data_IF_879343668287
#
_entry.id   IF_879343668287
#
_cell.length_a   1.000
_cell.length_b   1.000
_cell.length_c   1.000
_cell.angle_alpha   90.00
_cell.angle_beta   90.00
_cell.angle_gamma   90.00
#
_symmetry.space_group_name_H-M   'P 1'
#
loop_
_entity.id
_entity.type
_entity.pdbx_description
1 polymer ?
#
# COMPACT_ATOMS: atom_id res chain seq x y z
N UNK A 1 14.37 -33.00 11.74
CA UNK A 1 13.34 -32.96 10.91
C UNK A 1 12.46 -32.21 11.48
N UNK A 2 12.10 -32.06 12.48
CA UNK A 2 11.36 -31.30 13.07
C UNK A 2 11.40 -29.97 13.37
N UNK A 3 12.46 -29.42 13.41
CA UNK A 3 13.39 -28.06 13.26
C UNK A 3 12.74 -27.41 11.88
N UNK A 4 13.13 -28.13 11.03
CA UNK A 4 12.83 -27.55 9.70
C UNK A 4 11.55 -27.07 9.17
N UNK A 5 10.82 -27.88 9.28
CA UNK A 5 8.81 -28.14 9.70
C UNK A 5 8.45 -26.44 9.86
N UNK A 6 9.13 -26.05 11.17
CA UNK A 6 8.49 -25.23 11.44
C UNK A 6 8.69 -23.40 11.08
N UNK A 7 9.78 -23.91 10.34
CA UNK A 7 10.67 -22.85 9.15
C UNK A 7 10.24 -22.13 8.34
N UNK A 8 8.90 -22.87 7.65
CA UNK A 8 8.28 -22.49 6.58
C UNK A 8 6.60 -22.75 7.22
N UNK A 9 6.24 -22.49 8.36
CA UNK A 9 5.09 -22.25 8.62
C UNK A 9 4.68 -20.76 8.26
N UNK A 10 5.32 -19.47 8.84
CA UNK A 10 4.77 -18.36 8.69
C UNK A 10 4.81 -17.97 6.77
N UNK A 11 5.66 -18.40 5.96
CA UNK A 11 5.61 -18.55 4.59
C UNK A 11 4.38 -19.38 3.95
N UNK A 12 3.49 -20.64 4.68
CA UNK A 12 2.51 -21.66 4.58
C UNK A 12 1.29 -20.41 4.83
N UNK A 13 1.12 -19.72 6.24
CA UNK A 13 0.15 -19.17 6.65
C UNK A 13 -0.14 -17.61 5.61
N UNK A 14 1.32 -17.15 5.33
CA UNK A 14 1.11 -16.06 4.27
C UNK A 14 0.71 -16.25 3.17
N UNK A 15 1.44 -17.13 2.15
CA UNK A 15 0.51 -18.01 0.86
C UNK A 15 -0.93 -18.72 1.05
N UNK A 16 -1.70 -18.97 2.48
CA UNK A 16 -2.98 -19.18 2.35
C UNK A 16 -3.88 -17.65 2.59
N UNK A 17 -3.01 -16.87 3.17
CA UNK A 17 -3.89 -15.58 3.16
C UNK A 17 -3.57 -15.09 2.17
N UNK A 18 -2.54 -14.84 1.13
CA UNK A 18 -2.65 -14.26 0.00
C UNK A 18 -3.33 -14.70 -1.10
N UNK A 19 -3.57 -16.59 -1.23
CA UNK A 19 -4.22 -17.07 -2.06
C UNK A 19 -6.05 -16.93 -1.78
N UNK A 20 -6.29 -16.69 -0.86
CA UNK A 20 -7.67 -15.91 0.13
C UNK A 20 -8.08 -14.47 -0.77
N UNK A 21 -7.28 -13.88 -0.72
CA UNK A 21 -7.40 -12.43 -0.40
C UNK A 21 -7.45 -12.14 -2.43
N UNK A 22 -6.63 -12.58 -3.26
CA UNK A 22 -6.33 -13.36 -4.82
C UNK A 22 -8.08 -13.59 -5.44
N UNK A 23 -8.44 -14.68 -4.23
CA UNK A 23 -9.52 -15.61 -4.54
C UNK A 23 -10.49 -14.89 -4.35
N UNK A 24 -10.78 -13.72 -3.07
CA UNK A 24 -11.72 -13.06 -3.10
C UNK A 24 -12.13 -11.85 -4.12
N UNK A 25 -10.88 -10.93 -4.44
CA UNK A 25 -10.50 -10.05 -5.71
C UNK A 25 -11.07 -10.75 -6.91
N UNK A 26 -10.77 -11.86 -7.36
CA UNK A 26 -11.37 -12.57 -8.81
C UNK A 26 -12.78 -12.69 -8.43
N UNK A 27 -13.33 -13.21 -7.47
CA UNK A 27 -14.68 -13.58 -7.03
C UNK A 27 -15.73 -12.34 -7.64
N UNK A 28 -14.77 -10.58 -7.13
CA UNK A 28 -15.50 -9.72 -6.71
C UNK A 28 -15.53 -9.21 -8.22
N UNK A 29 -13.99 -9.07 -8.86
CA UNK A 29 -14.42 -8.96 -10.09
C UNK A 29 -14.67 -9.21 -11.27
N UNK A 30 -14.77 -10.64 -11.22
CA UNK A 30 -16.05 -11.78 -11.97
C UNK A 30 -17.35 -10.99 -11.65
N UNK A 31 -17.92 -10.92 -10.71
CA UNK A 31 -18.91 -10.39 -10.99
C UNK A 31 -19.36 -8.78 -11.43
N UNK A 32 -18.36 -8.11 -11.20
CA UNK A 32 -18.13 -7.09 -11.80
C UNK A 32 -18.40 -7.06 -13.31
N UNK A 33 -17.57 -7.51 -13.52
CA UNK A 33 -17.33 -8.10 -15.21
C UNK A 33 -18.64 -8.80 -15.81
N UNK A 34 -19.17 -9.29 -15.31
CA UNK A 34 -20.48 -10.35 -15.38
C UNK A 34 -21.98 -9.01 -15.41
N UNK A 35 -21.44 -7.88 -14.40
CA UNK A 35 -22.63 -7.49 -14.44
C UNK A 35 -22.46 -5.84 -15.35
N UNK A 36 -20.87 -6.04 -16.11
CA UNK A 36 -20.64 -4.92 -17.05
C UNK A 36 -21.34 -5.47 -18.31
N UNK A 37 -21.22 -6.94 -18.67
CA UNK A 37 -21.78 -7.45 -19.47
C UNK A 37 -23.37 -8.27 -20.22
N UNK A 38 -23.98 -7.87 -18.97
CA UNK A 38 -25.34 -7.72 -19.00
C UNK A 38 -25.88 -6.72 -19.32
N UNK A 39 -25.18 -5.45 -20.08
CA UNK A 39 -26.15 -4.33 -20.47
C UNK A 39 -26.01 -4.50 -22.07
N UNK A 40 -26.64 -4.05 -22.93
CA UNK A 40 -26.77 -3.68 -24.37
C UNK A 40 -25.58 -3.86 -25.13
N UNK A 41 -25.46 -5.09 -26.07
CA UNK A 41 -23.94 -4.68 -26.67
C UNK A 41 -24.35 -3.59 -27.63
N UNK A 42 -22.93 -2.85 -27.22
CA UNK A 42 -22.41 -1.45 -28.18
C UNK A 42 -21.53 -1.54 -28.69
N UNK A 43 -21.24 -1.96 -30.03
CA UNK A 43 -19.77 -1.42 -30.45
C UNK A 43 -19.29 -0.92 -30.39
N UNK A 44 -18.19 -0.59 -29.94
CA UNK A 44 -17.30 0.88 -29.10
C UNK A 44 -16.22 0.15 -29.55
N UNK A 45 -15.57 -0.27 -30.76
CA UNK A 45 -14.18 -0.59 -31.31
C UNK A 45 -13.81 0.36 -32.09
N UNK A 46 -14.48 1.73 -32.30
CA UNK A 46 -14.30 2.91 -32.67
C UNK A 46 -13.00 3.61 -32.12
N UNK A 47 -11.85 3.98 -32.94
CA UNK A 47 -11.14 4.65 -32.97
C UNK A 47 -10.30 4.32 -31.33
N UNK A 48 -9.52 3.48 -31.36
CA UNK A 48 -8.91 2.67 -30.36
C UNK A 48 -8.05 3.57 -29.66
N UNK A 49 -6.77 3.67 -30.54
CA UNK A 49 -6.15 4.71 -30.35
C UNK A 49 -6.34 6.17 -29.80
N UNK A 50 -7.23 7.09 -29.85
CA UNK A 50 -7.77 7.88 -29.37
C UNK A 50 -8.17 7.71 -28.11
N UNK A 51 -8.93 6.64 -27.81
CA UNK A 51 -9.57 6.01 -26.68
C UNK A 51 -8.66 5.73 -25.74
N UNK A 52 -7.63 5.47 -25.88
CA UNK A 52 -6.74 4.75 -25.54
C UNK A 52 -5.53 6.20 -24.89
N UNK A 53 -5.66 7.02 -25.55
CA UNK A 53 -5.20 8.32 -25.13
C UNK A 53 -5.88 8.78 -23.92
N UNK A 54 -6.96 9.19 -24.25
CA UNK A 54 -7.72 9.79 -23.09
C UNK A 54 -7.80 9.28 -21.78
N UNK A 55 -7.76 7.39 -21.93
CA UNK A 55 -7.84 6.56 -20.76
C UNK A 55 -6.74 6.73 -20.02
N UNK A 56 -5.31 6.97 -20.69
CA UNK A 56 -3.75 7.20 -19.95
C UNK A 56 -4.31 8.89 -19.64
N UNK A 57 -4.76 9.93 -20.14
CA UNK A 57 -4.71 11.30 -19.98
C UNK A 57 -5.46 11.32 -18.45
N UNK A 58 -6.84 10.78 -18.77
CA UNK A 58 -7.49 10.91 -17.57
C UNK A 58 -7.25 9.98 -16.31
N UNK A 59 -6.97 8.64 -16.55
CA UNK A 59 -6.79 7.85 -15.40
C UNK A 59 -5.65 7.78 -14.98
N UNK A 60 -4.33 7.42 -15.29
CA UNK A 60 -3.05 7.64 -14.95
C UNK A 60 -2.73 8.89 -15.27
N UNK A 61 -2.69 10.20 -16.04
CA UNK A 61 -2.48 11.41 -15.95
C UNK A 61 -2.98 12.46 -14.66
N UNK A 62 -4.21 11.78 -14.05
CA UNK A 62 -5.12 12.53 -13.09
C UNK A 62 -5.91 13.89 -13.65
N UNK A 63 -5.51 14.10 -14.64
CA UNK A 63 -5.54 15.51 -15.44
C UNK A 63 -6.79 15.84 -15.11
N UNK A 64 -7.89 15.87 -14.54
CA UNK A 64 -9.10 16.31 -14.14
C UNK A 64 -9.25 16.57 -12.51
N UNK A 65 -8.08 16.26 -11.64
CA UNK A 65 -7.25 16.75 -10.03
C UNK A 65 -6.54 17.93 -10.55
N UNK A 66 -6.17 18.58 -11.52
CA UNK A 66 -5.76 19.82 -11.18
C UNK A 66 -6.77 20.77 -10.91
N UNK A 67 -7.80 20.52 -11.42
CA UNK A 67 -8.76 21.58 -11.50
C UNK A 67 -9.03 21.87 -10.43
N UNK A 68 -8.42 21.43 -9.34
CA UNK A 68 -8.76 22.10 -7.52
C UNK A 68 -7.21 21.56 -7.14
N UNK A 69 -6.52 23.04 -6.79
CA UNK A 69 -4.99 22.53 -6.48
C UNK A 69 -4.71 22.28 -5.78
N UNK A 70 -5.12 22.85 -4.07
CA UNK A 70 -5.03 22.17 -2.71
C UNK A 70 -5.91 20.81 -2.80
N UNK A 71 -6.43 20.59 -3.12
CA UNK A 71 -7.05 18.43 -3.12
C UNK A 71 -6.43 18.20 -4.16
N UNK A 72 -5.98 18.74 -5.36
CA UNK A 72 -5.59 17.95 -6.37
C UNK A 72 -4.02 17.62 -5.70
N UNK A 73 -3.48 18.68 -5.35
CA UNK A 73 -1.92 18.23 -4.95
C UNK A 73 -1.59 17.30 -3.78
N UNK A 74 -2.61 17.32 -3.01
CA UNK A 74 -2.87 16.01 -1.99
C UNK A 74 -3.16 14.94 -2.25
N UNK A 75 -4.53 14.68 -3.39
CA UNK A 75 -4.51 13.34 -4.11
C UNK A 75 -3.23 13.18 -5.17
N UNK A 76 -2.65 14.15 -5.63
CA UNK A 76 -1.44 13.42 -6.81
C UNK A 76 -0.29 13.05 -5.57
N UNK A 77 -0.02 13.81 -4.54
CA UNK A 77 0.92 12.82 -3.82
C UNK A 77 0.60 11.58 -2.97
N UNK A 78 -0.93 11.17 -2.61
CA UNK A 78 -1.08 9.75 -2.37
C UNK A 78 -0.94 9.01 -3.43
N UNK A 79 -1.14 9.44 -4.68
CA UNK A 79 -1.40 8.48 -5.62
C UNK A 79 -0.16 8.54 -6.26
N UNK A 80 0.89 9.50 -5.99
CA UNK A 80 2.68 8.76 -6.38
C UNK A 80 2.70 8.03 -5.41
N UNK A 81 2.84 8.48 -4.12
CA UNK A 81 2.99 7.57 -3.16
C UNK A 81 2.80 6.16 -3.11
N UNK A 82 1.08 6.12 -3.32
CA UNK A 82 0.85 4.74 -3.86
C UNK A 82 1.41 4.06 -5.02
N UNK A 83 1.82 4.44 -6.13
CA UNK A 83 2.65 3.63 -7.22
C UNK A 83 3.69 3.74 -6.34
N UNK A 84 4.76 4.35 -5.71
CA UNK A 84 5.69 4.05 -5.79
C UNK A 84 6.24 2.82 -4.22
N UNK A 85 5.56 2.94 -3.57
CA UNK A 85 5.11 2.10 -2.37
C UNK A 85 4.84 0.85 -2.89
N UNK A 86 3.91 0.68 -3.96
CA UNK A 86 3.78 -0.92 -4.11
C UNK A 86 4.92 -1.75 -4.90
N UNK A 87 6.10 -1.08 -4.99
CA UNK A 87 7.22 -1.52 -5.36
C UNK A 87 8.00 -2.12 -4.17
N UNK A 88 7.69 -1.61 -2.79
CA UNK A 88 8.07 -2.42 -2.13
C UNK A 88 6.95 -3.53 -1.59
N UNK A 89 5.73 -3.28 -1.96
CA UNK A 89 4.82 -4.47 -1.48
C UNK A 89 5.00 -5.58 -2.41
N UNK A 90 5.85 -5.49 -3.68
CA UNK A 90 5.78 -6.56 -4.46
C UNK A 90 7.14 -7.05 -3.68
N UNK A 91 7.95 -6.56 -3.12
CA UNK A 91 9.26 -7.37 -2.40
C UNK A 91 9.03 -7.78 -1.28
N UNK A 92 8.03 -6.99 -0.12
CA UNK A 92 7.34 -8.04 0.81
C UNK A 92 6.20 -9.71 0.17
N UNK A 93 5.63 -9.38 -0.58
CA UNK A 93 5.04 -10.70 -1.40
C UNK A 93 6.18 -11.47 -1.88
N UNK A 94 7.26 -11.47 -2.32
CA UNK A 94 8.13 -12.09 -2.93
C UNK A 94 8.66 -12.59 -1.91
N UNK A 95 9.22 -11.72 -0.85
CA UNK A 95 10.00 -12.24 0.31
C UNK A 95 9.03 -13.33 1.45
N UNK A 96 7.53 -12.99 1.36
CA UNK A 96 6.87 -13.54 2.27
C UNK A 96 6.40 -14.60 2.05
N UNK A 97 6.94 -15.15 0.37
CA UNK A 97 6.42 -16.29 -0.52
C UNK A 97 7.85 -17.47 -0.01
N UNK A 98 9.58 -16.52 -0.66
CA UNK A 98 10.36 -17.14 -0.78
C UNK A 98 10.95 -17.62 0.59
N UNK A 99 10.53 -16.84 1.98
CA UNK A 99 11.11 -16.95 3.42
C UNK A 99 12.78 -15.70 2.73
N UNK A 100 12.73 -15.15 2.07
CA UNK A 100 14.10 -14.48 1.65
C UNK A 100 14.04 -13.46 2.75
N UNK A 101 14.41 -12.22 2.96
CA UNK A 101 14.68 -10.97 3.27
C UNK A 101 15.40 -9.72 2.83
N UNK A 102 14.50 -8.97 2.22
CA UNK A 102 15.10 -7.45 1.04
C UNK A 102 15.26 -8.29 -0.25
N UNK A 103 15.09 -9.20 -0.54
CA UNK A 103 15.49 -9.82 -2.35
C UNK A 103 16.09 -8.79 -2.98
N UNK A 104 15.35 -7.77 -3.41
CA UNK A 104 15.91 -6.42 -4.19
C UNK A 104 16.90 -5.85 -3.50
N UNK A 105 17.35 -5.71 -2.61
CA UNK A 105 18.69 -5.61 -2.23
C UNK A 105 20.12 -5.90 -3.24
N UNK A 106 20.16 -7.34 -2.97
CA UNK A 106 21.48 -7.55 -3.77
C UNK A 106 20.95 -6.78 -5.33
N UNK A 107 19.97 -6.72 -5.29
CA UNK A 107 19.57 -6.85 -7.51
C UNK A 107 20.05 -4.89 -7.73
N UNK A 108 19.15 -4.11 -7.08
CA UNK A 108 19.60 -2.74 -7.21
C UNK A 108 20.80 -2.01 -6.77
N UNK A 109 21.67 -3.00 -5.51
CA UNK A 109 22.86 -2.32 -5.14
C UNK A 109 22.52 -1.51 -3.99
N UNK A 110 23.25 -1.55 -3.18
CA UNK A 110 23.17 -0.79 -1.93
C UNK A 110 22.62 0.90 -1.68
N UNK A 111 23.34 1.26 -2.56
CA UNK A 111 23.36 2.62 -2.44
C UNK A 111 21.98 2.97 -2.89
N UNK A 112 21.24 3.03 -4.32
CA UNK A 112 19.80 2.83 -4.94
C UNK A 112 19.02 2.02 -3.82
N UNK A 113 19.01 1.01 -3.24
CA UNK A 113 18.04 0.11 -2.50
C UNK A 113 18.10 1.12 -1.06
N UNK A 114 18.81 1.44 -0.78
CA UNK A 114 18.31 2.43 0.55
C UNK A 114 17.99 4.20 0.61
N UNK A 115 17.98 4.37 -1.15
CA UNK A 115 17.42 5.17 -1.39
C UNK A 115 16.32 5.37 -1.58
N UNK A 116 15.69 3.93 -2.18
CA UNK A 116 14.45 3.74 -2.58
C UNK A 116 13.57 3.18 -1.06
N UNK A 117 13.81 2.84 -0.08
CA UNK A 117 13.61 2.68 1.18
C UNK A 117 13.06 3.69 2.18
N UNK A 118 14.21 4.76 1.81
CA UNK A 118 14.02 6.06 2.25
C UNK A 118 12.88 7.06 1.84
N UNK A 119 12.82 6.77 0.81
CA UNK A 119 12.05 7.68 0.00
C UNK A 119 10.46 6.82 -0.10
N UNK A 120 10.41 5.88 0.44
CA UNK A 120 9.13 4.93 0.98
C UNK A 120 8.29 5.39 2.14
N UNK A 121 9.65 5.65 2.96
CA UNK A 121 9.32 6.25 4.07
C UNK A 121 8.85 7.57 4.58
N UNK A 122 9.22 8.34 3.83
CA UNK A 122 9.01 10.11 3.56
C UNK A 122 7.13 9.98 3.01
N UNK A 123 7.46 9.42 1.66
CA UNK A 123 6.42 8.97 1.13
C UNK A 123 5.01 8.84 1.99
N UNK A 124 5.14 7.48 2.85
CA UNK A 124 4.62 6.68 3.66
C UNK A 124 3.58 7.90 5.18
N UNK A 125 4.84 8.55 5.30
CA UNK A 125 4.16 9.87 6.10
C UNK A 125 3.78 10.91 5.72
N UNK A 126 3.92 11.29 4.49
CA UNK A 126 2.88 12.27 3.71
C UNK A 126 2.18 11.85 3.30
N UNK A 127 1.61 10.38 3.02
CA UNK A 127 0.60 9.70 2.54
C UNK A 127 -0.36 9.82 3.82
N UNK A 128 0.24 9.50 5.40
CA UNK A 128 -0.71 9.31 6.52
C UNK A 128 -0.81 11.12 7.23
N UNK A 129 0.06 12.28 6.62
CA UNK A 129 -0.51 13.35 7.09
C UNK A 129 -1.56 13.58 5.91
N UNK A 130 -1.60 12.95 4.96
CA UNK A 130 -2.68 13.59 3.50
C UNK A 130 -3.88 13.07 3.68
N UNK A 131 -3.92 11.96 4.35
CA UNK A 131 -4.89 10.80 4.98
C UNK A 131 -5.71 12.08 5.82
N UNK A 132 -5.07 12.08 6.94
CA UNK A 132 -5.74 12.58 8.23
C UNK A 132 -6.47 13.80 7.73
N UNK A 133 -5.75 14.79 6.60
CA UNK A 133 -5.88 16.17 6.33
C UNK A 133 -7.04 15.72 5.66
N UNK A 134 -7.51 14.52 4.46
CA UNK A 134 -8.96 14.19 4.28
C UNK A 134 -9.84 14.03 4.82
N UNK A 135 -10.11 13.23 6.03
CA UNK A 135 -10.39 12.53 6.80
C UNK A 135 -10.95 13.69 7.72
N UNK A 136 -9.97 14.75 8.21
CA UNK A 136 -9.97 16.15 8.79
C UNK A 136 -11.44 16.41 7.95
N UNK A 137 -11.41 17.02 6.67
CA UNK A 137 -11.85 17.84 5.73
C UNK A 137 -13.40 17.16 5.57
N UNK A 138 -13.19 15.61 5.78
CA UNK A 138 -14.75 15.19 5.78
C UNK A 138 -15.60 14.74 6.93
N UNK A 139 -15.11 14.58 7.37
CA UNK A 139 -15.94 14.72 9.21
C UNK A 139 -15.62 15.24 9.92
N UNK A 140 -14.84 15.90 10.29
CA UNK A 140 -14.69 17.34 11.19
C UNK A 140 -15.39 18.97 10.13
N UNK A 141 -14.79 19.02 9.11
CA UNK A 141 -15.01 20.19 8.58
C UNK A 141 -16.14 20.50 7.83
N UNK A 142 -16.75 19.35 8.07
CA UNK A 142 -18.19 18.77 7.08
C UNK A 142 -18.55 19.54 5.89
N UNK A 143 -17.50 19.51 4.87
CA UNK A 143 -17.46 20.31 3.49
C UNK A 143 -18.41 19.90 2.96
N UNK A 144 -19.85 20.38 2.46
CA UNK A 144 -20.96 20.62 1.32
C UNK A 144 -21.14 19.66 1.03
N UNK A 145 -20.29 19.21 0.21
CA UNK A 145 -20.02 18.59 -1.37
C UNK A 145 -20.05 16.75 -0.70
N UNK A 146 -18.98 16.58 0.52
CA UNK A 146 -19.45 15.37 1.00
C UNK A 146 -20.66 14.88 1.95
N UNK A 147 -21.79 15.98 2.00
CA UNK A 147 -22.65 15.60 2.81
C UNK A 147 -24.31 15.86 1.84
N UNK A 148 -24.12 15.81 0.75
CA UNK A 148 -25.24 15.87 -0.45
C UNK A 148 -26.07 14.50 -0.12
N UNK A 149 -27.49 14.36 -0.33
CA UNK A 149 -28.26 13.34 0.15
C UNK A 149 -27.93 12.21 -0.88
N UNK A 150 -27.01 12.11 -1.90
CA UNK A 150 -26.57 10.84 -2.51
C UNK A 150 -25.37 10.38 -1.73
N UNK A 151 -24.66 11.24 -1.08
CA UNK A 151 -23.65 10.52 -0.44
C UNK A 151 -23.83 10.24 0.65
N UNK A 152 -24.80 9.76 1.07
CA UNK A 152 -25.19 9.53 2.51
C UNK A 152 -25.41 7.84 2.47
N UNK A 153 -25.64 7.65 3.85
CA UNK A 153 -25.34 5.98 4.40
C UNK A 153 -23.94 5.48 3.18
N UNK A 154 -24.03 4.29 2.46
CA UNK A 154 -23.07 3.76 2.14
C UNK A 154 -21.71 4.15 1.62
N UNK A 155 -22.26 5.22 0.77
CA UNK A 155 -20.63 5.90 -0.27
C UNK A 155 -19.91 6.24 0.85
N UNK A 156 -20.16 7.10 1.97
CA UNK A 156 -19.80 7.72 3.37
C UNK A 156 -18.90 6.88 4.05
N UNK A 157 -19.62 6.03 4.17
CA UNK A 157 -18.64 4.48 5.01
C UNK A 157 -17.86 4.05 4.28
N UNK A 158 -18.05 3.84 3.04
CA UNK A 158 -17.02 3.45 2.45
C UNK A 158 -15.66 4.12 1.87
N UNK A 159 -16.14 5.17 1.96
CA UNK A 159 -14.95 5.90 1.42
C UNK A 159 -13.94 6.48 3.01
N UNK A 160 -15.05 6.62 4.46
CA UNK A 160 -14.11 6.80 5.51
C UNK A 160 -13.19 5.11 5.95
N UNK A 161 -14.07 3.87 5.10
CA UNK A 161 -13.10 2.83 6.00
C UNK A 161 -11.82 2.89 5.09
N UNK A 162 -12.09 3.02 3.57
CA UNK A 162 -10.72 3.62 2.99
C UNK A 162 -9.43 4.30 3.50
N UNK A 163 -9.77 5.56 3.95
CA UNK A 163 -8.64 5.77 4.71
C UNK A 163 -8.40 5.59 6.23
N UNK A 164 -9.26 4.50 6.48
CA UNK A 164 -9.06 4.09 7.69
C UNK A 164 -8.10 3.50 7.45
N UNK A 165 -8.50 2.54 6.35
CA UNK A 165 -7.44 1.24 6.36
C UNK A 165 -6.25 1.87 5.55
N UNK A 166 -6.23 2.63 5.07
CA UNK A 166 -4.88 3.93 4.16
C UNK A 166 -3.97 4.15 5.68
N UNK A 167 -4.37 4.51 6.62
CA UNK A 167 -4.18 5.10 8.15
C UNK A 167 -3.40 3.92 8.93
N UNK A 168 -3.99 2.79 9.06
CA UNK A 168 -3.61 1.40 9.44
C UNK A 168 -2.39 1.19 8.78
N UNK A 169 -2.58 0.78 7.12
CA UNK A 169 -1.62 0.23 6.11
C UNK A 169 -0.29 1.19 6.81
N UNK A 170 -0.20 2.50 6.61
CA UNK A 170 0.92 3.52 6.77
C UNK A 170 1.53 3.12 8.30
N UNK A 171 1.21 2.86 9.29
CA UNK A 171 1.28 2.96 10.22
C UNK A 171 1.75 1.51 10.98
N UNK A 172 1.38 0.41 9.99
CA UNK A 172 2.00 -1.00 9.75
C UNK A 172 2.67 -1.08 8.98
N UNK A 173 3.19 -0.10 7.67
CA UNK A 173 4.63 -0.28 7.39
C UNK A 173 5.50 0.63 7.93
N UNK A 174 5.85 1.23 8.71
CA UNK A 174 6.41 2.48 9.58
C UNK A 174 7.06 1.53 10.59
N UNK A 175 5.82 0.81 11.17
CA UNK A 175 6.38 -0.39 12.06
C UNK A 175 7.11 -1.32 12.11
N UNK A 176 7.03 -2.15 10.98
CA UNK A 176 7.35 -3.16 9.78
C UNK A 176 8.97 -2.48 9.92
N UNK A 177 9.16 -1.75 9.33
CA UNK A 177 10.54 -0.82 8.99
C UNK A 177 11.36 -0.76 10.26
N UNK A 178 10.83 -0.67 11.47
CA UNK A 178 11.19 0.17 12.45
C UNK A 178 11.60 -1.39 12.96
N UNK A 179 10.98 -2.37 13.15
CA UNK A 179 10.97 -3.64 13.94
C UNK A 179 12.26 -4.58 13.00
N UNK A 180 12.27 -3.60 11.62
CA UNK A 180 13.40 -4.59 10.81
C UNK A 180 14.49 -4.03 10.92
N UNK A 181 15.11 -2.81 11.24
CA UNK A 181 16.10 -2.26 11.66
C UNK A 181 16.88 -2.21 12.96
N UNK A 182 15.53 -2.87 13.75
CA UNK A 182 16.07 -3.14 15.35
C UNK A 182 16.74 -4.96 15.39
N UNK A 183 16.11 -5.73 14.32
CA UNK A 183 16.79 -7.12 14.26
C UNK A 183 17.99 -7.07 12.85
N UNK A 184 18.05 -6.39 12.38
CA UNK A 184 19.18 -5.87 11.99
C UNK A 184 20.34 -5.39 12.52
N UNK A 185 19.98 -4.93 13.35
CA UNK A 185 21.27 -4.20 14.64
C UNK A 185 21.32 -5.08 15.57
N UNK A 186 20.63 -6.22 15.93
CA UNK A 186 20.74 -7.18 16.26
C UNK A 186 21.38 -8.41 15.92
N UNK A 187 22.08 -8.17 14.96
CA UNK A 187 22.88 -9.45 13.62
C UNK A 187 22.29 -10.60 13.54
N UNK A 188 20.88 -10.98 13.29
CA UNK A 188 20.55 -11.72 13.31
C UNK A 188 20.44 -12.68 11.64
N UNK A 189 21.10 -13.54 11.32
CA UNK A 189 22.09 -14.63 10.55
C UNK A 189 20.91 -14.12 9.23
N UNK A 190 19.46 -14.54 9.52
CA UNK A 190 18.42 -14.22 8.45
C UNK A 190 17.66 -13.30 7.56
N UNK A 191 18.71 -11.51 8.82
CA UNK A 191 18.12 -10.27 8.53
C UNK A 191 19.14 -9.78 7.46
N UNK A 192 18.88 -9.12 5.82
CA UNK A 192 19.89 -8.51 5.40
C UNK A 192 20.11 -6.98 5.58
N UNK A 193 21.30 -6.91 6.19
CA UNK A 193 21.49 -5.00 6.78
C UNK A 193 21.31 -4.19 5.14
N UNK A 194 20.21 -4.09 4.83
CA UNK A 194 19.80 -3.03 3.91
C UNK A 194 18.94 -2.29 3.96
N UNK A 195 18.47 -1.19 3.70
CA UNK A 195 17.49 -0.02 3.48
C UNK A 195 18.27 1.14 5.00
N UNK A 196 17.33 2.32 4.15
CA UNK A 196 17.59 3.57 5.03
C UNK A 196 16.47 3.48 5.76
N UNK A 197 16.20 3.96 6.90
CA UNK A 197 14.96 4.22 7.87
C UNK A 197 15.13 5.37 8.46
N UNK A 198 14.51 6.82 8.27
CA UNK A 198 14.81 8.18 8.06
C UNK A 198 13.51 8.31 9.04
N UNK A 199 12.36 7.33 8.96
CA UNK A 199 11.07 8.16 9.35
C UNK A 199 11.09 7.22 10.92
N UNK A 200 11.14 5.69 10.65
CA UNK A 200 11.06 4.57 11.45
C UNK A 200 12.00 4.34 12.51
N UNK A 201 13.04 5.01 12.60
CA UNK A 201 14.23 5.09 13.70
C UNK A 201 13.42 6.20 15.01
N UNK A 202 12.57 6.90 14.27
CA UNK A 202 11.69 7.82 15.79
C UNK A 202 10.50 6.52 16.45
N UNK A 203 10.38 6.06 15.83
CA UNK A 203 9.70 4.64 16.58
C UNK A 203 10.43 3.46 17.33
N UNK A 204 11.63 2.87 16.64
CA UNK A 204 12.56 2.21 17.65
C UNK A 204 12.18 1.98 19.00
N UNK A 205 11.82 3.17 20.06
CA UNK A 205 12.11 2.77 21.36
C UNK A 205 10.49 2.48 21.92
N UNK A 206 9.44 2.41 20.68
CA UNK A 206 8.24 1.60 20.45
C UNK A 206 8.71 -0.09 20.87
N UNK A 207 9.34 -0.37 20.60
CA UNK A 207 9.51 -1.95 20.01
C UNK A 207 10.47 -2.33 20.55
N UNK A 208 11.43 -1.86 21.26
CA UNK A 208 12.73 -1.86 22.11
C UNK A 208 12.65 -2.86 22.98
N UNK A 209 11.80 -2.66 24.03
CA UNK A 209 11.16 -3.54 25.04
C UNK A 209 10.98 -4.83 24.54
N UNK A 210 10.20 -4.97 22.95
CA UNK A 210 10.05 -6.75 22.83
C UNK A 210 11.15 -7.53 22.50
N UNK A 211 10.75 -8.66 22.84
CA UNK A 211 11.39 -9.94 22.92
C UNK A 211 12.06 -10.39 21.00
N UNK A 212 13.32 -10.22 20.40
CA UNK A 212 13.59 -10.99 19.40
C UNK A 212 12.35 -11.72 18.39
N UNK A 213 11.57 -12.72 19.38
CA UNK A 213 10.97 -13.66 18.63
C UNK A 213 9.62 -12.58 18.27
N UNK A 214 9.53 -11.98 19.16
CA UNK A 214 8.33 -10.80 19.41
C UNK A 214 8.12 -9.81 17.87
N UNK A 215 9.61 -9.89 17.78
CA UNK A 215 9.74 -8.52 16.36
C UNK A 215 9.54 -9.37 15.45
N UNK A 216 9.88 -10.85 15.37
CA UNK A 216 10.00 -11.78 13.81
C UNK A 216 8.84 -11.72 13.25
N UNK A 217 7.69 -11.70 14.52
CA UNK A 217 6.23 -11.76 14.27
C UNK A 217 5.61 -10.85 13.63
#
# INVERSE_FOLDING_TARGET
ERINSMAYLPNLIFFFLLAAAVGLFTRNFNRISRNIKLGKDVDRNDRPKLRMKYMLRVAFGQSKMVSRPIAGALHLLVYVGFILINIELLEIIVDGLTGAHRIFAPLLGSSLYNFLIASFEVLALLVLVTVVIFWSRRNVMKIKRFWKPEMRGWPKKDADFILYFEVVLMVLFLSMNATDSLLQQANIESYTKAGSFPISQYLLPLFADFSVETRMC
#
